data_IF_349313090250
#
_entry.id   IF_349313090250
#
_cell.length_a   1.000
_cell.length_b   1.000
_cell.length_c   1.000
_cell.angle_alpha   90.00
_cell.angle_beta   90.00
_cell.angle_gamma   90.00
#
_symmetry.space_group_name_H-M   'P 1'
#
loop_
_entity.id
_entity.type
_entity.pdbx_description
1 polymer ?
#
# COMPACT_ATOMS: atom_id res chain seq x y z
N UNK A 1 -28.06 40.93 45.67
CA UNK A 1 -27.23 41.88 46.40
C UNK A 1 -25.49 41.28 47.40
N UNK A 2 -25.00 41.05 46.62
CA UNK A 2 -23.62 40.42 47.14
C UNK A 2 -23.24 41.65 47.47
N UNK A 3 -22.79 42.18 49.15
CA UNK A 3 -21.90 43.31 49.36
C UNK A 3 -20.80 42.69 48.96
N UNK A 4 -19.51 43.37 48.10
CA UNK A 4 -18.22 43.08 48.31
C UNK A 4 -17.46 44.06 49.19
N UNK A 5 -17.38 43.12 50.15
CA UNK A 5 -16.60 43.48 51.41
C UNK A 5 -15.05 44.25 50.60
N UNK A 6 -14.87 45.12 50.85
CA UNK A 6 -13.34 45.46 50.30
C UNK A 6 -12.46 45.31 51.12
N UNK A 7 -11.14 44.90 51.45
CA UNK A 7 -10.25 44.92 51.94
C UNK A 7 -9.76 46.11 52.34
N UNK A 8 -9.60 46.71 53.68
CA UNK A 8 -8.33 48.08 53.79
C UNK A 8 -7.43 47.36 53.98
N UNK A 9 -5.90 48.84 53.26
CA UNK A 9 -5.19 48.25 54.28
C UNK A 9 -4.00 47.97 55.89
N UNK A 10 -5.52 48.46 56.72
CA UNK A 10 -5.67 48.63 57.93
C UNK A 10 -5.34 46.67 58.43
N UNK A 11 -6.79 46.09 57.41
CA UNK A 11 -6.79 44.89 58.16
C UNK A 11 -5.78 44.09 57.43
N UNK A 12 -5.27 43.89 56.05
CA UNK A 12 -3.70 43.40 56.13
C UNK A 12 -2.39 43.34 57.13
N UNK A 13 -2.76 44.97 57.45
CA UNK A 13 -0.89 45.17 58.54
C UNK A 13 -1.68 44.77 60.26
N UNK A 14 -2.73 45.13 60.54
CA UNK A 14 -3.17 43.65 62.02
C UNK A 14 -2.87 42.38 61.36
N UNK A 15 -3.10 41.71 60.57
CA UNK A 15 -2.80 40.08 60.41
C UNK A 15 -1.23 40.18 60.12
N UNK A 16 -0.72 41.03 59.11
CA UNK A 16 0.69 40.55 59.16
C UNK A 16 1.55 41.09 60.46
N UNK A 17 0.75 41.97 61.38
CA UNK A 17 1.07 42.31 62.50
C UNK A 17 1.44 41.24 63.77
N UNK A 18 0.36 40.30 63.24
CA UNK A 18 -0.42 38.85 64.14
C UNK A 18 0.76 37.73 63.65
N UNK A 19 0.43 37.81 62.78
CA UNK A 19 1.28 36.21 61.78
C UNK A 19 3.12 36.72 62.25
N UNK A 20 3.70 38.10 62.19
CA UNK A 20 4.70 38.54 62.88
C UNK A 20 5.03 37.89 64.12
N UNK A 21 4.30 38.42 65.10
CA UNK A 21 3.86 37.94 66.51
C UNK A 21 4.47 36.83 66.70
N UNK A 22 3.56 35.64 65.97
CA UNK A 22 3.56 34.57 66.02
C UNK A 22 4.55 33.66 65.31
N UNK A 23 5.56 34.41 64.71
CA UNK A 23 6.27 33.86 64.26
C UNK A 23 6.30 33.40 62.63
N UNK A 24 5.34 33.62 62.40
CA UNK A 24 4.80 32.69 60.85
C UNK A 24 5.26 34.22 59.86
N UNK A 25 5.23 33.07 58.46
CA UNK A 25 6.30 33.76 57.30
C UNK A 25 5.12 35.08 56.88
N UNK A 26 5.00 36.12 56.89
CA UNK A 26 4.35 37.11 56.47
C UNK A 26 4.26 37.47 55.29
N UNK A 27 3.29 36.74 54.10
CA UNK A 27 3.57 36.39 53.00
C UNK A 27 1.90 37.25 52.30
N UNK A 28 2.10 37.43 51.31
CA UNK A 28 0.82 37.90 50.56
C UNK A 28 -0.21 36.74 50.00
N UNK A 29 0.15 35.71 50.03
CA UNK A 29 -0.60 34.73 49.78
C UNK A 29 -1.52 34.05 51.19
N UNK A 30 -0.29 34.09 52.19
CA UNK A 30 -1.03 33.43 53.79
C UNK A 30 -1.52 34.57 54.50
N UNK A 31 -1.65 35.77 53.92
CA UNK A 31 -2.81 36.84 54.50
C UNK A 31 -3.53 36.41 53.91
N UNK A 32 -3.50 36.54 52.26
CA UNK A 32 -4.77 36.17 51.52
C UNK A 32 -5.71 34.99 51.91
N UNK A 33 -5.24 34.26 52.04
CA UNK A 33 -5.54 32.43 52.80
C UNK A 33 -5.94 32.61 54.55
N UNK A 34 -5.99 33.57 54.59
CA UNK A 34 -6.85 34.20 55.41
C UNK A 34 -8.27 35.37 55.55
N UNK A 35 -7.64 36.26 54.89
CA UNK A 35 -9.12 37.38 54.25
C UNK A 35 -10.10 36.90 53.54
N UNK A 36 -9.66 35.83 52.67
CA UNK A 36 -10.66 35.24 51.37
C UNK A 36 -11.59 36.12 50.81
N UNK A 37 -11.27 37.60 50.53
CA UNK A 37 -11.46 38.08 50.26
C UNK A 37 -10.55 39.33 49.40
N UNK A 38 -10.94 39.97 48.48
CA UNK A 38 -10.45 40.77 47.47
C UNK A 38 -9.12 40.47 47.09
N UNK A 39 -8.37 40.65 45.92
CA UNK A 39 -7.21 40.30 44.64
C UNK A 39 -5.93 40.36 46.10
N UNK A 40 -5.32 39.14 45.47
CA UNK A 40 -4.01 38.95 45.86
C UNK A 40 -3.00 40.12 45.90
N UNK A 41 -3.27 40.98 44.85
CA UNK A 41 -2.19 42.00 44.23
C UNK A 41 -2.72 43.78 45.23
N UNK A 42 -3.94 43.41 45.70
CA UNK A 42 -4.16 44.25 46.70
C UNK A 42 -3.87 44.20 47.76
N UNK A 43 -3.63 42.67 48.52
CA UNK A 43 -2.67 42.12 49.48
C UNK A 43 -1.57 42.42 49.49
N UNK A 44 -1.25 41.96 47.95
CA UNK A 44 0.72 42.26 48.20
C UNK A 44 0.84 43.77 48.09
N UNK A 45 0.22 45.07 48.11
CA UNK A 45 0.62 46.31 47.64
C UNK A 45 0.02 46.72 49.27
N UNK A 46 -0.78 46.28 50.01
CA UNK A 46 -0.74 47.16 51.57
C UNK A 46 0.28 46.25 52.25
N UNK A 47 1.07 44.77 52.33
CA UNK A 47 1.68 44.11 52.98
C UNK A 47 3.16 44.95 52.27
N UNK A 48 3.61 45.72 51.27
CA UNK A 48 4.94 46.49 51.10
C UNK A 48 4.71 47.53 51.76
N UNK A 49 3.90 48.39 52.11
CA UNK A 49 3.51 49.73 52.61
C UNK A 49 3.42 49.59 54.14
N UNK A 50 3.13 48.52 54.70
CA UNK A 50 3.18 47.68 56.04
C UNK A 50 5.37 47.54 56.19
N UNK A 51 5.62 46.75 54.95
CA UNK A 51 7.13 46.98 55.40
C UNK A 51 8.16 47.66 55.34
N UNK A 52 7.70 48.80 54.67
CA UNK A 52 8.26 50.63 54.32
C UNK A 52 8.32 51.07 55.59
N UNK A 53 7.04 51.24 56.47
CA UNK A 53 7.24 51.52 57.58
C UNK A 53 7.60 50.50 58.58
N UNK A 54 8.00 49.52 58.22
CA UNK A 54 8.67 48.83 59.51
C UNK A 54 10.38 49.20 59.24
N UNK A 55 10.98 49.13 57.73
CA UNK A 55 11.95 49.27 57.17
C UNK A 55 13.12 50.44 57.87
N UNK A 56 11.99 51.28 58.51
CA UNK A 56 12.36 52.61 59.17
C UNK A 56 12.59 52.77 60.55
N UNK A 57 12.40 51.20 60.64
CA UNK A 57 12.59 50.99 62.63
C UNK A 57 13.54 49.74 62.88
N UNK A 58 14.68 49.65 62.19
CA UNK A 58 15.60 49.03 62.30
C UNK A 58 16.10 49.59 63.53
N UNK A 59 16.81 48.58 64.50
CA UNK A 59 17.47 48.64 65.89
C UNK A 59 19.36 49.06 65.16
N UNK A 60 19.75 50.15 66.09
CA UNK A 60 21.14 51.18 65.90
C UNK A 60 22.20 49.89 66.71
N UNK A 61 22.82 49.44 65.79
CA UNK A 61 24.09 48.66 65.80
C UNK A 61 24.86 49.51 67.36
N UNK A 62 25.35 48.53 68.57
CA UNK A 62 25.84 49.14 69.47
C UNK A 62 27.12 49.30 68.54
N UNK A 63 28.17 49.79 69.25
CA UNK A 63 29.48 50.27 69.06
C UNK A 63 30.23 49.50 69.61
N UNK A 64 31.02 48.68 69.18
CA UNK A 64 32.08 47.43 69.30
C UNK A 64 33.15 48.54 69.20
N UNK A 65 34.37 47.95 70.72
CA UNK A 65 35.61 48.46 70.66
C UNK A 65 36.02 48.17 69.62
N UNK A 66 37.24 49.40 69.34
CA UNK A 66 38.71 49.29 68.30
C UNK A 66 39.35 48.40 68.69
N UNK A 67 39.68 47.17 67.63
CA UNK A 67 40.41 46.11 67.35
C UNK A 67 42.14 47.08 67.22
N UNK A 68 43.21 46.72 67.58
CA UNK A 68 44.57 47.29 67.32
C UNK A 68 44.68 46.93 65.70
N UNK A 69 45.01 48.10 64.54
CA UNK A 69 45.20 48.46 63.05
C UNK A 69 45.54 47.07 62.52
N UNK A 70 47.09 46.95 63.14
CA UNK A 70 48.21 45.57 62.65
C UNK A 70 46.86 44.21 62.59
N UNK A 71 45.92 44.19 63.66
CA UNK A 71 44.98 42.79 63.36
C UNK A 71 43.99 43.17 62.55
N UNK A 72 43.53 44.43 62.60
CA UNK A 72 42.41 44.91 61.14
C UNK A 72 43.24 44.57 59.72
N UNK A 73 44.27 44.98 59.85
CA UNK A 73 45.03 44.90 57.88
C UNK A 73 44.88 43.00 57.83
N UNK A 74 45.60 42.71 58.41
CA UNK A 74 45.45 41.55 58.22
C UNK A 74 44.55 41.00 58.11
N UNK A 75 43.51 40.63 58.83
CA UNK A 75 42.60 40.44 58.71
C UNK A 75 41.38 40.62 57.63
N UNK A 76 41.90 41.79 56.89
CA UNK A 76 41.21 42.74 55.54
C UNK A 76 41.67 41.56 54.59
N UNK A 77 43.24 41.85 54.73
CA UNK A 77 43.72 40.82 53.79
C UNK A 77 43.56 38.94 53.54
N UNK A 78 43.20 38.76 54.75
CA UNK A 78 42.68 37.37 54.67
C UNK A 78 41.89 37.39 54.01
N UNK A 79 40.60 38.27 54.46
CA UNK A 79 39.17 38.00 53.69
C UNK A 79 39.17 38.63 52.19
N UNK A 80 39.53 39.33 51.90
CA UNK A 80 40.03 39.54 50.51
C UNK A 80 41.06 38.14 49.66
N UNK A 81 41.58 37.49 50.45
CA UNK A 81 41.68 36.48 49.72
C UNK A 81 41.31 35.66 50.03
N UNK A 82 40.66 35.09 51.04
CA UNK A 82 39.01 34.22 51.05
C UNK A 82 37.75 34.38 49.93
N UNK A 83 37.74 35.76 49.91
CA UNK A 83 36.80 36.15 48.88
C UNK A 83 37.13 35.58 47.45
N UNK A 84 38.65 36.35 47.29
CA UNK A 84 38.79 36.00 45.96
C UNK A 84 38.88 33.98 45.61
N UNK A 85 39.57 33.73 46.62
CA UNK A 85 39.29 32.28 46.46
C UNK A 85 37.75 31.51 46.14
N UNK A 86 36.58 31.86 47.01
CA UNK A 86 35.97 31.59 47.30
C UNK A 86 35.09 32.12 45.71
N UNK A 87 35.37 33.15 45.18
CA UNK A 87 34.61 33.61 43.93
C UNK A 87 35.18 32.57 42.90
N UNK A 88 36.45 32.57 42.92
CA UNK A 88 37.18 31.53 41.89
C UNK A 88 37.02 29.84 41.49
N UNK A 89 36.49 29.56 42.72
CA UNK A 89 35.75 28.27 42.71
C UNK A 89 34.56 28.26 42.61
N UNK A 90 33.73 29.55 42.77
CA UNK A 90 32.34 29.33 42.75
C UNK A 90 32.11 29.38 40.75
N UNK A 91 33.02 30.85 40.44
CA UNK A 91 33.55 30.73 38.75
C UNK A 91 33.36 29.06 38.22
N UNK A 92 34.99 28.73 39.00
CA UNK A 92 34.96 27.27 38.11
C UNK A 92 33.81 26.36 38.03
N UNK A 93 32.69 26.34 39.31
CA UNK A 93 31.96 25.19 39.82
C UNK A 93 30.79 25.62 38.62
N UNK A 94 30.26 27.15 38.74
CA UNK A 94 29.42 27.70 37.04
C UNK A 94 30.05 27.10 35.49
N UNK A 95 31.17 27.59 36.11
CA UNK A 95 31.33 26.77 34.31
C UNK A 95 31.60 25.46 34.29
N UNK A 96 31.57 24.22 34.90
CA UNK A 96 32.21 22.90 35.02
C UNK A 96 30.66 22.59 34.72
N UNK A 97 29.36 23.11 35.57
CA UNK A 97 27.87 22.92 35.16
C UNK A 97 27.78 23.59 33.83
N UNK A 98 28.14 24.72 33.49
CA UNK A 98 27.31 25.29 32.68
C UNK A 98 27.99 24.49 30.80
N UNK A 99 29.71 23.90 31.15
CA UNK A 99 30.39 22.99 30.26
C UNK A 99 29.35 21.64 30.13
N UNK A 100 28.74 20.94 31.38
CA UNK A 100 28.37 20.01 31.36
C UNK A 100 26.54 19.70 31.04
N UNK A 101 26.30 20.86 31.28
CA UNK A 101 24.60 21.46 30.71
C UNK A 101 24.79 21.50 29.07
N UNK A 102 25.87 22.38 28.64
CA UNK A 102 26.00 22.43 26.89
C UNK A 102 26.44 20.98 26.61
N UNK A 103 26.93 20.10 26.83
CA UNK A 103 27.04 18.78 26.85
C UNK A 103 26.04 18.45 26.35
N UNK A 104 25.18 18.16 27.43
CA UNK A 104 24.02 17.48 27.39
C UNK A 104 23.12 17.68 26.35
N UNK A 105 23.00 19.01 26.25
CA UNK A 105 21.97 19.83 25.66
C UNK A 105 22.33 19.40 23.93
N UNK A 106 24.42 19.49 23.77
CA UNK A 106 24.52 19.04 22.11
C UNK A 106 23.94 17.76 22.17
N UNK A 107 24.30 16.57 23.08
CA UNK A 107 23.68 15.42 22.88
C UNK A 107 22.56 15.12 22.71
N UNK A 108 21.52 15.70 23.70
CA UNK A 108 19.91 15.57 23.08
C UNK A 108 19.68 16.31 21.88
N UNK A 109 20.38 17.18 21.54
CA UNK A 109 19.72 17.73 19.82
C UNK A 109 21.03 16.64 18.71
N UNK A 110 21.44 16.20 18.95
CA UNK A 110 22.16 15.07 18.26
C UNK A 110 21.06 14.01 18.11
N UNK A 111 20.34 13.67 19.64
CA UNK A 111 19.88 12.55 19.27
C UNK A 111 18.52 12.71 18.63
N UNK A 112 17.66 14.16 18.87
CA UNK A 112 16.66 14.27 17.99
C UNK A 112 16.79 14.50 16.96
N UNK A 113 18.11 15.09 16.33
CA UNK A 113 18.25 14.75 14.44
C UNK A 113 18.82 13.34 14.34
N UNK A 114 19.19 12.96 14.76
CA UNK A 114 19.16 11.61 13.94
C UNK A 114 17.72 10.98 14.21
N UNK A 115 16.84 10.82 15.12
CA UNK A 115 15.14 10.33 15.33
C UNK A 115 14.69 10.78 14.44
N UNK A 116 15.23 12.41 14.00
CA UNK A 116 14.16 13.00 12.71
C UNK A 116 14.78 12.18 11.62
N UNK A 117 16.06 12.07 11.46
CA UNK A 117 16.63 11.54 10.46
C UNK A 117 15.99 10.11 9.71
N UNK A 118 15.77 9.34 10.24
CA UNK A 118 14.95 7.86 11.09
C UNK A 118 13.99 7.90 10.43
N UNK A 119 12.82 9.18 10.97
CA UNK A 119 11.94 9.05 10.66
C UNK A 119 11.32 9.87 9.43
N UNK A 120 12.29 10.59 8.64
CA UNK A 120 12.54 10.93 7.36
C UNK A 120 12.63 9.70 6.50
N UNK A 121 13.45 8.70 6.76
CA UNK A 121 13.79 7.60 6.06
C UNK A 121 12.51 6.86 6.03
N UNK A 122 11.98 6.95 7.21
CA UNK A 122 10.44 5.57 7.17
C UNK A 122 9.41 6.30 6.64
N UNK A 123 9.13 7.70 6.67
CA UNK A 123 8.02 8.37 5.65
C UNK A 123 9.28 8.08 4.41
N UNK A 124 9.73 8.28 3.71
CA UNK A 124 10.56 8.05 2.05
C UNK A 124 9.62 6.54 1.60
N UNK A 125 10.60 5.28 2.57
CA UNK A 125 10.22 3.84 2.16
C UNK A 125 8.65 3.66 2.55
N UNK A 126 7.43 4.45 3.28
CA UNK A 126 6.43 4.70 3.38
C UNK A 126 5.97 5.21 1.59
N UNK A 127 6.14 6.20 1.32
CA UNK A 127 5.94 6.74 0.03
C UNK A 127 6.22 5.63 -1.00
N UNK A 128 7.28 4.98 -1.00
CA UNK A 128 8.00 4.05 -2.37
C UNK A 128 7.18 2.79 -1.74
N UNK A 129 6.53 2.10 -1.13
CA UNK A 129 5.67 1.49 -0.84
C UNK A 129 4.44 1.92 -1.19
N UNK A 130 4.25 2.95 -1.11
CA UNK A 130 2.67 3.29 -1.58
C UNK A 130 2.70 3.35 -3.04
N UNK A 131 3.51 4.20 -3.94
CA UNK A 131 3.99 4.29 -5.26
C UNK A 131 3.93 2.71 -5.89
N UNK A 132 4.84 1.56 -5.28
CA UNK A 132 4.87 -0.06 -5.38
C UNK A 132 3.49 -0.65 -5.50
N UNK A 133 2.40 0.06 -4.30
CA UNK A 133 1.01 -0.06 -4.51
C UNK A 133 0.27 -0.18 -5.65
N UNK A 134 0.51 1.06 -6.07
CA UNK A 134 -0.51 1.89 -7.08
C UNK A 134 0.32 1.17 -7.97
N UNK A 135 1.43 1.34 -8.43
CA UNK A 135 1.49 0.84 -9.72
C UNK A 135 1.18 -0.88 -10.13
N UNK A 136 1.76 -1.78 -9.16
CA UNK A 136 0.54 -3.27 -8.94
C UNK A 136 -1.00 -3.40 -9.19
N UNK A 137 -1.34 -2.31 -8.46
CA UNK A 137 -3.18 -2.30 -8.71
C UNK A 137 -3.29 -1.69 -10.24
N UNK A 138 -2.70 -0.95 -10.48
CA UNK A 138 -2.80 -0.32 -12.27
C UNK A 138 -2.68 -1.39 -13.21
N UNK A 139 -1.08 -2.31 -12.87
CA UNK A 139 -1.08 -3.61 -13.92
C UNK A 139 -2.39 -4.39 -13.47
N UNK A 140 -2.82 -4.98 -12.38
CA UNK A 140 -3.74 -6.03 -12.20
C UNK A 140 -5.11 -5.13 -12.66
N UNK A 141 -5.32 -4.27 -13.13
CA UNK A 141 -6.82 -3.50 -13.47
C UNK A 141 -6.46 -3.93 -14.96
N UNK A 142 -5.08 -3.57 -15.64
CA UNK A 142 -4.71 -3.64 -16.73
C UNK A 142 -5.00 -5.08 -17.66
N UNK A 143 -4.65 -5.90 -16.66
CA UNK A 143 -4.59 -6.79 -16.96
C UNK A 143 -6.30 -7.67 -17.10
N UNK A 144 -6.70 -7.57 -16.00
CA UNK A 144 -8.34 -7.38 -15.62
C UNK A 144 -8.93 -7.07 -16.98
N UNK A 145 -9.21 -5.77 -17.63
CA UNK A 145 -9.61 -5.16 -18.75
C UNK A 145 -8.67 -5.92 -19.82
N UNK A 146 -7.45 -6.22 -19.96
CA UNK A 146 -7.15 -7.32 -20.86
C UNK A 146 -7.84 -8.96 -21.29
N UNK A 147 -8.29 -9.13 -20.09
CA UNK A 147 -8.90 -10.73 -20.03
C UNK A 147 -10.13 -10.39 -20.32
N UNK A 148 -11.08 -9.86 -19.67
CA UNK A 148 -12.47 -9.12 -20.66
C UNK A 148 -12.47 -8.55 -21.98
N UNK A 149 -11.13 -7.75 -22.85
CA UNK A 149 -11.22 -7.81 -24.18
C UNK A 149 -10.97 -9.15 -25.00
N UNK A 150 -10.35 -10.02 -24.02
CA UNK A 150 -9.98 -11.24 -24.94
C UNK A 150 -11.07 -12.28 -24.67
N UNK A 151 -11.82 -12.22 -23.83
CA UNK A 151 -13.17 -13.03 -23.57
C UNK A 151 -14.07 -12.62 -24.52
N UNK A 152 -14.27 -11.31 -24.82
CA UNK A 152 -15.08 -10.45 -25.77
C UNK A 152 -15.04 -10.97 -27.70
N UNK A 153 -13.48 -11.51 -27.35
CA UNK A 153 -12.79 -11.57 -28.88
C UNK A 153 -13.53 -13.14 -29.02
N UNK A 154 -13.18 -14.03 -28.05
CA UNK A 154 -13.60 -15.37 -28.19
C UNK A 154 -14.74 -15.11 -28.09
N UNK A 155 -16.19 -14.72 -28.02
CA UNK A 155 -17.34 -15.36 -28.05
C UNK A 155 -17.02 -14.52 -29.37
N UNK A 156 -16.94 -13.60 -29.93
CA UNK A 156 -17.27 -12.84 -31.12
C UNK A 156 -16.89 -13.87 -32.07
N UNK A 157 -15.66 -14.55 -32.00
CA UNK A 157 -14.99 -15.85 -32.85
C UNK A 157 -15.83 -16.78 -33.02
N UNK A 158 -16.22 -17.34 -32.06
CA UNK A 158 -17.54 -18.09 -31.63
C UNK A 158 -18.35 -18.01 -32.53
N UNK A 159 -19.33 -16.92 -32.18
CA UNK A 159 -20.41 -16.65 -32.88
C UNK A 159 -19.98 -16.59 -34.92
N UNK A 160 -18.49 -15.56 -35.21
CA UNK A 160 -18.31 -16.10 -36.60
C UNK A 160 -18.38 -18.03 -36.73
N UNK A 161 -17.87 -18.73 -36.24
CA UNK A 161 -17.66 -20.06 -36.43
C UNK A 161 -18.67 -20.62 -36.48
N UNK A 162 -19.79 -20.07 -35.59
CA UNK A 162 -21.37 -20.93 -35.65
C UNK A 162 -21.78 -20.34 -36.82
N UNK A 163 -21.79 -19.05 -37.40
CA UNK A 163 -22.52 -18.65 -38.41
C UNK A 163 -22.02 -19.04 -39.73
N UNK A 164 -20.52 -19.65 -40.02
CA UNK A 164 -19.56 -20.17 -41.20
C UNK A 164 -20.32 -21.55 -41.21
N UNK A 165 -20.21 -22.46 -39.96
CA UNK A 165 -21.09 -23.52 -39.80
C UNK A 165 -22.71 -23.67 -40.33
N UNK A 166 -22.96 -22.98 -40.21
CA UNK A 166 -24.45 -22.80 -40.61
C UNK A 166 -24.45 -22.33 -42.17
N UNK A 167 -23.70 -21.84 -42.66
CA UNK A 167 -23.66 -21.58 -44.02
C UNK A 167 -23.05 -22.45 -44.77
N UNK A 168 -22.14 -23.18 -43.92
CA UNK A 168 -21.77 -24.18 -44.50
C UNK A 168 -23.06 -25.76 -44.53
N UNK A 169 -23.43 -25.91 -43.75
CA UNK A 169 -24.95 -26.69 -43.82
C UNK A 169 -25.85 -26.34 -44.72
N UNK A 170 -26.13 -24.82 -44.84
CA UNK A 170 -27.12 -24.91 -46.35
C UNK A 170 -26.39 -25.07 -47.26
N UNK A 171 -25.05 -24.69 -48.08
CA UNK A 171 -24.53 -25.10 -48.90
C UNK A 171 -24.35 -26.68 -49.30
N UNK A 172 -23.94 -27.45 -48.37
CA UNK A 172 -24.30 -29.02 -48.50
C UNK A 172 -25.92 -29.50 -48.67
N UNK A 173 -26.86 -28.41 -48.30
CA UNK A 173 -28.53 -28.94 -48.48
C UNK A 173 -28.60 -28.20 -50.11
N UNK A 174 -28.06 -27.38 -50.50
CA UNK A 174 -28.05 -26.99 -51.72
C UNK A 174 -27.45 -27.68 -52.44
N UNK A 175 -25.85 -28.10 -52.60
CA UNK A 175 -25.63 -29.44 -53.25
C UNK A 175 -26.28 -30.51 -53.65
N UNK A 176 -27.15 -31.06 -52.32
CA UNK A 176 -27.65 -32.41 -52.42
C UNK A 176 -28.81 -31.60 -53.05
N UNK A 177 -29.68 -30.59 -53.38
CA UNK A 177 -30.82 -30.46 -53.82
C UNK A 177 -30.45 -30.44 -55.49
N UNK A 178 -29.70 -29.92 -55.98
CA UNK A 178 -28.77 -29.96 -57.24
C UNK A 178 -28.36 -31.10 -57.30
N UNK A 179 -28.00 -31.57 -56.87
CA UNK A 179 -27.69 -32.98 -57.57
C UNK A 179 -28.96 -33.96 -57.70
N UNK A 180 -29.81 -34.27 -56.43
CA UNK A 180 -31.06 -34.69 -57.11
C UNK A 180 -31.62 -33.86 -58.04
N UNK A 181 -31.58 -33.12 -58.31
CA UNK A 181 -32.46 -32.08 -59.92
C UNK A 181 -31.29 -33.05 -61.42
N UNK A 182 -29.82 -33.02 -61.06
CA UNK A 182 -29.37 -33.49 -61.90
C UNK A 182 -29.84 -34.95 -62.82
N UNK A 183 -29.72 -35.94 -61.08
CA UNK A 183 -29.98 -37.23 -61.35
C UNK A 183 -31.66 -38.03 -61.80
N UNK A 184 -32.39 -36.63 -61.48
CA UNK A 184 -33.70 -36.35 -62.29
C UNK A 184 -34.37 -36.32 -63.76
N UNK A 185 -33.10 -35.14 -64.14
CA UNK A 185 -33.20 -34.74 -65.53
C UNK A 185 -32.26 -35.39 -66.24
N UNK A 186 -31.17 -36.17 -65.95
CA UNK A 186 -30.24 -37.31 -66.25
C UNK A 186 -31.36 -38.88 -66.54
N UNK A 187 -31.89 -38.84 -65.83
CA UNK A 187 -33.24 -40.39 -65.62
C UNK A 187 -34.49 -39.58 -67.01
N UNK A 188 -34.81 -38.14 -66.76
CA UNK A 188 -35.66 -37.86 -67.91
C UNK A 188 -34.95 -38.08 -69.13
N UNK A 189 -33.60 -37.57 -69.36
CA UNK A 189 -33.12 -37.60 -70.74
C UNK A 189 -32.65 -39.02 -70.65
N UNK A 190 -32.61 -39.96 -70.24
CA UNK A 190 -32.69 -41.58 -70.77
C UNK A 190 -33.76 -42.16 -70.89
N UNK A 191 -35.00 -41.74 -70.48
CA UNK A 191 -36.14 -41.86 -70.82
C UNK A 191 -36.66 -41.43 -72.50
N UNK A 192 -36.22 -40.19 -72.83
CA UNK A 192 -36.19 -39.23 -73.54
C UNK A 192 -35.44 -40.35 -74.79
N UNK A 193 -34.47 -40.47 -74.50
CA UNK A 193 -33.56 -41.62 -75.48
C UNK A 193 -34.03 -42.61 -76.00
N UNK A 194 -34.53 -43.68 -75.10
CA UNK A 194 -35.41 -44.43 -75.07
C UNK A 194 -36.45 -44.98 -76.01
N UNK A 195 -37.44 -43.77 -75.98
CA UNK A 195 -38.52 -43.02 -76.59
C UNK A 195 -38.17 -42.85 -78.00
N UNK A 196 -36.58 -42.33 -77.95
CA UNK A 196 -36.73 -42.01 -79.25
C UNK A 196 -35.61 -43.50 -80.12
N UNK A 197 -35.25 -44.35 -79.53
CA UNK A 197 -34.79 -45.33 -80.30
C UNK A 197 -35.96 -45.93 -80.24
N UNK A 198 -36.84 -46.98 -79.34
CA UNK A 198 -38.29 -47.03 -79.62
C UNK A 198 -38.92 -46.48 -81.05
N UNK A 199 -39.17 -45.06 -81.31
CA UNK A 199 -39.47 -44.74 -82.16
C UNK A 199 -39.01 -44.91 -83.84
N UNK A 200 -37.84 -44.74 -83.94
CA UNK A 200 -36.36 -44.63 -84.60
C UNK A 200 -36.55 -46.43 -85.14
N UNK A 201 -37.15 -47.42 -84.26
CA UNK A 201 -37.22 -48.76 -85.21
C UNK A 201 -38.56 -49.15 -85.66
N UNK A 202 -39.14 -48.17 -85.11
CA UNK A 202 -40.73 -48.01 -85.55
C UNK A 202 -40.90 -47.86 -86.75
N UNK A 203 -40.30 -46.70 -87.24
CA UNK A 203 -40.10 -45.80 -88.26
C UNK A 203 -39.05 -46.88 -89.31
N UNK A 204 -37.98 -47.15 -89.03
CA UNK A 204 -37.12 -48.42 -89.68
C UNK A 204 -37.71 -49.53 -89.61
N UNK A 205 -39.28 -50.23 -88.87
CA UNK A 205 -39.69 -50.80 -89.30
C UNK A 205 -41.17 -50.85 -90.18
N UNK A 206 -41.50 -49.43 -90.70
CA UNK A 206 -42.35 -48.75 -90.93
C UNK A 206 -42.08 -48.69 -92.54
N UNK A 207 -40.47 -48.11 -92.79
CA UNK A 207 -39.79 -47.79 -93.61
C UNK A 207 -39.27 -49.17 -94.43
N UNK A 208 -38.73 -50.36 -93.82
CA UNK A 208 -38.89 -51.50 -94.09
C UNK A 208 -40.23 -51.94 -94.75
N UNK A 209 -41.28 -51.66 -94.59
CA UNK A 209 -42.75 -52.47 -94.49
C UNK A 209 -42.50 -51.54 -96.12
N UNK A 210 -42.60 -50.20 -95.63
CA UNK A 210 -42.97 -49.33 -96.81
C UNK A 210 -41.64 -49.35 -98.25
N UNK A 211 -40.60 -50.02 -97.95
CA UNK A 211 -40.03 -50.28 -98.97
C UNK A 211 -39.62 -51.57 -99.60
N UNK A 212 -40.80 -52.61 -98.61
CA UNK A 212 -41.31 -54.06 -99.60
C UNK A 212 -42.39 -53.19 -100.39
N UNK A 213 -43.47 -52.39 -100.05
CA UNK A 213 -44.44 -51.95 -100.91
C UNK A 213 -43.69 -51.23 -101.96
N UNK A 214 -42.72 -49.96 -101.63
CA UNK A 214 -41.58 -50.00 -102.90
C UNK A 214 -41.18 -50.68 -103.57
N UNK A 215 -40.80 -51.47 -103.30
CA UNK A 215 -40.21 -52.89 -104.32
C UNK A 215 -41.08 -53.25 -105.08
N UNK A 216 -42.24 -53.42 -105.01
CA UNK A 216 -43.62 -54.09 -105.20
C UNK A 216 -44.14 -52.70 -106.24
N UNK A 217 -43.72 -51.38 -105.91
CA UNK A 217 -44.16 -50.14 -106.54
C UNK A 217 -42.96 -50.06 -107.93
N UNK A 218 -41.92 -50.50 -107.31
CA UNK A 218 -40.74 -49.90 -108.34
C UNK A 218 -40.47 -51.00 -109.14
N UNK A 219 -41.07 -52.11 -109.13
CA UNK A 219 -41.27 -52.70 -110.43
C UNK A 219 -42.13 -52.26 -111.72
N UNK A 220 -42.63 -51.05 -111.17
CA UNK A 220 -43.78 -50.73 -111.86
C UNK A 220 -43.37 -49.10 -112.41
N UNK A 221 -42.50 -48.29 -112.17
CA UNK A 221 -42.66 -47.08 -112.59
C UNK A 221 -40.45 -46.83 -112.81
N UNK A 222 -39.92 -47.32 -114.24
CA UNK A 222 -39.11 -46.47 -114.69
C UNK A 222 -39.59 -45.02 -115.30
N UNK A 223 -39.03 -43.86 -114.86
CA UNK A 223 -38.78 -43.21 -116.07
C UNK A 223 -38.77 -41.46 -115.39
N UNK A 224 -37.16 -40.84 -115.78
CA UNK A 224 -36.52 -39.45 -115.22
C UNK A 224 -37.31 -38.81 -116.41
N UNK A 225 -37.04 -37.07 -117.25
CA UNK A 225 -37.27 -36.50 -115.97
C UNK A 225 -37.68 -34.71 -116.25
N UNK A 226 -37.68 -33.75 -115.46
CA UNK A 226 -37.78 -32.28 -115.88
C UNK A 226 -36.95 -31.12 -115.30
N UNK A 227 -35.90 -30.33 -116.61
CA UNK A 227 -35.15 -29.19 -115.52
C UNK A 227 -35.80 -27.90 -115.86
N UNK A 228 -36.44 -27.54 -114.68
CA UNK A 228 -36.79 -26.30 -115.11
C UNK A 228 -37.87 -25.44 -113.95
N UNK A 229 -38.16 -26.81 -112.90
CA UNK A 229 -38.67 -25.98 -111.60
C UNK A 229 -37.30 -26.20 -110.36
N UNK A 230 -36.20 -26.94 -111.49
CA UNK A 230 -34.70 -26.37 -110.76
C UNK A 230 -34.23 -25.20 -110.30
N UNK A 231 -34.35 -24.12 -111.25
CA UNK A 231 -34.08 -22.82 -110.69
C UNK A 231 -34.91 -22.36 -109.62
N UNK A 232 -36.23 -22.02 -109.40
CA UNK A 232 -36.87 -21.74 -108.24
C UNK A 232 -36.50 -22.90 -107.46
N UNK A 233 -36.39 -23.90 -107.62
CA UNK A 233 -36.07 -24.55 -105.91
C UNK A 233 -34.46 -24.61 -105.49
N UNK A 234 -33.86 -24.23 -106.40
CA UNK A 234 -32.79 -23.51 -106.31
C UNK A 234 -32.83 -22.09 -105.90
N UNK A 235 -33.01 -21.36 -105.99
CA UNK A 235 -33.33 -19.80 -105.21
C UNK A 235 -34.14 -19.89 -104.21
N UNK A 236 -34.87 -21.10 -103.68
CA UNK A 236 -35.27 -20.75 -102.59
C UNK A 236 -34.48 -21.99 -101.73
N UNK A 237 -33.42 -22.65 -102.19
CA UNK A 237 -32.89 -23.38 -101.10
C UNK A 237 -31.62 -22.92 -101.00
N UNK A 238 -31.32 -21.07 -101.88
CA UNK A 238 -30.42 -20.87 -101.57
C UNK A 238 -30.32 -19.93 -100.25
N UNK A 239 -32.17 -19.32 -100.38
CA UNK A 239 -32.72 -18.43 -99.49
C UNK A 239 -32.69 -19.18 -98.13
N UNK A 240 -33.12 -20.68 -98.18
CA UNK A 240 -33.01 -21.35 -97.10
C UNK A 240 -31.55 -21.64 -96.08
N UNK A 241 -30.49 -21.72 -97.18
CA UNK A 241 -29.14 -21.73 -96.94
C UNK A 241 -28.80 -20.37 -95.88
N UNK A 242 -28.86 -19.56 -96.93
CA UNK A 242 -28.65 -17.98 -96.42
C UNK A 242 -30.00 -17.81 -94.81
N UNK A 243 -30.82 -18.04 -94.78
CA UNK A 243 -31.09 -17.89 -93.27
C UNK A 243 -30.77 -18.74 -92.67
N UNK A 244 -30.15 -20.30 -92.44
CA UNK A 244 -29.69 -21.04 -92.02
C UNK A 244 -28.13 -20.52 -91.36
N UNK A 245 -27.11 -20.26 -92.58
CA UNK A 245 -26.21 -19.41 -92.26
C UNK A 245 -26.26 -18.05 -90.97
N UNK A 246 -27.33 -17.61 -91.27
CA UNK A 246 -27.94 -16.09 -90.41
C UNK A 246 -28.36 -16.75 -89.04
N UNK A 247 -29.03 -17.84 -88.84
CA UNK A 247 -28.73 -18.77 -87.72
C UNK A 247 -27.67 -19.33 -86.99
N UNK A 248 -27.29 -19.94 -88.02
CA UNK A 248 -25.41 -20.36 -86.91
C UNK A 248 -24.46 -18.89 -87.06
N UNK A 249 -24.48 -17.91 -87.89
CA UNK A 249 -23.99 -16.46 -87.42
C UNK A 249 -24.99 -16.33 -85.66
N UNK A 250 -25.45 -15.79 -85.79
CA UNK A 250 -26.40 -15.99 -84.41
C UNK A 250 -26.12 -16.59 -83.40
N UNK A 251 -26.44 -18.16 -83.68
CA UNK A 251 -26.04 -19.05 -82.65
C UNK A 251 -24.21 -18.90 -82.18
N UNK A 252 -23.49 -18.16 -83.01
CA UNK A 252 -21.98 -18.29 -83.05
C UNK A 252 -21.48 -17.02 -82.11
N UNK A 253 -22.73 -15.87 -82.26
CA UNK A 253 -21.96 -14.60 -81.85
C UNK A 253 -23.10 -15.19 -80.18
N UNK A 254 -23.87 -15.62 -79.95
CA UNK A 254 -24.38 -16.01 -78.29
C UNK A 254 -23.07 -16.86 -77.95
N UNK A 255 -22.79 -17.72 -78.16
CA UNK A 255 -21.88 -18.81 -77.57
C UNK A 255 -20.59 -17.98 -77.27
N UNK A 256 -20.23 -17.19 -78.24
CA UNK A 256 -18.90 -15.77 -78.54
C UNK A 256 -19.20 -15.16 -77.29
N UNK A 257 -20.14 -14.24 -76.87
CA UNK A 257 -20.60 -13.74 -75.76
C UNK A 257 -20.96 -14.76 -74.34
N UNK A 258 -21.29 -15.86 -74.11
CA UNK A 258 -21.83 -16.41 -73.18
C UNK A 258 -19.99 -17.09 -73.04
N UNK A 259 -19.12 -17.43 -73.80
CA UNK A 259 -17.68 -17.63 -73.14
C UNK A 259 -17.27 -16.50 -73.04
N UNK A 260 -16.96 -15.21 -73.58
CA UNK A 260 -16.67 -13.94 -72.95
C UNK A 260 -16.80 -13.64 -71.23
N UNK A 261 -18.05 -13.90 -71.62
CA UNK A 261 -19.24 -13.49 -69.96
C UNK A 261 -18.59 -15.11 -68.74
N UNK A 262 -18.50 -16.06 -69.02
CA UNK A 262 -17.37 -16.84 -68.40
C UNK A 262 -16.00 -17.04 -68.54
N UNK A 263 -14.95 -16.30 -69.30
CA UNK A 263 -13.84 -15.93 -68.88
C UNK A 263 -14.07 -14.65 -67.79
N UNK A 264 -14.79 -13.49 -67.72
CA UNK A 264 -15.21 -12.73 -66.76
C UNK A 264 -15.31 -13.04 -65.67
N UNK A 265 -16.32 -14.15 -65.60
CA UNK A 265 -17.15 -14.58 -63.97
C UNK A 265 -15.43 -15.54 -63.28
N UNK A 266 -14.78 -16.18 -64.59
CA UNK A 266 -13.29 -17.05 -63.89
C UNK A 266 -12.34 -16.29 -63.73
N UNK A 267 -12.14 -14.79 -64.38
CA UNK A 267 -10.94 -13.91 -64.09
C UNK A 267 -11.27 -13.02 -62.20
N UNK A 268 -12.85 -12.84 -62.23
CA UNK A 268 -13.40 -12.82 -60.92
C UNK A 268 -13.53 -13.38 -59.90
N UNK A 269 -13.77 -14.60 -60.25
CA UNK A 269 -13.40 -15.98 -59.03
C UNK A 269 -12.02 -16.39 -58.72
N UNK A 270 -10.95 -15.89 -59.78
CA UNK A 270 -9.88 -15.75 -59.21
C UNK A 270 -9.39 -14.58 -58.77
N UNK A 271 -9.64 -13.42 -59.02
CA UNK A 271 -9.03 -12.33 -58.18
C UNK A 271 -9.66 -12.52 -56.36
N UNK A 272 -11.61 -13.04 -56.87
CA UNK A 272 -11.65 -13.29 -55.25
C UNK A 272 -10.76 -14.69 -54.67
N UNK A 273 -10.17 -15.13 -55.37
CA UNK A 273 -9.30 -16.38 -54.56
C UNK A 273 -8.02 -15.47 -53.93
N UNK A 274 -7.28 -14.70 -54.86
CA UNK A 274 -6.21 -14.00 -54.51
C UNK A 274 -6.12 -12.99 -53.45
N UNK A 275 -7.68 -12.68 -53.48
CA UNK A 275 -7.80 -11.43 -52.33
C UNK A 275 -8.32 -12.19 -50.93
N UNK A 276 -8.73 -13.73 -50.99
CA UNK A 276 -8.49 -14.34 -49.46
C UNK A 276 -7.55 -14.92 -49.16
N UNK A 277 -6.53 -15.29 -50.33
CA UNK A 277 -5.83 -16.07 -49.77
C UNK A 277 -4.28 -14.61 -49.28
N UNK A 278 -4.39 -14.01 -49.81
CA UNK A 278 -3.81 -12.09 -48.71
C UNK A 278 -4.41 -12.20 -47.66
N UNK A 279 -5.21 -12.16 -47.42
CA UNK A 279 -6.15 -12.05 -46.06
C UNK A 279 -6.20 -13.56 -45.60
N UNK A 280 -5.56 -14.61 -45.93
CA UNK A 280 -5.24 -15.68 -45.09
C UNK A 280 -4.28 -15.42 -44.81
N UNK A 281 -2.80 -15.00 -45.74
CA UNK A 281 -1.87 -14.18 -45.20
C UNK A 281 -1.44 -13.66 -44.46
N UNK A 282 -2.42 -12.61 -44.38
CA UNK A 282 -2.25 -11.45 -43.51
C UNK A 282 -2.43 -11.72 -42.12
N UNK A 283 -3.72 -12.45 -41.59
CA UNK A 283 -4.14 -13.50 -40.53
C UNK A 283 -2.83 -14.49 -40.07
N UNK A 284 -2.46 -15.10 -40.83
CA UNK A 284 -1.69 -15.69 -40.16
C UNK A 284 0.10 -15.09 -39.89
N UNK A 285 0.09 -13.95 -40.53
CA UNK A 285 1.39 -12.94 -39.77
C UNK A 285 0.66 -12.40 -38.83
N UNK A 286 -0.24 -12.23 -38.43
CA UNK A 286 -1.04 -11.77 -37.10
C UNK A 286 -0.99 -12.55 -35.86
N UNK A 287 -1.40 -13.67 -36.50
CA UNK A 287 -1.13 -14.91 -35.37
C UNK A 287 0.21 -15.62 -35.04
N UNK A 288 0.84 -15.19 -35.99
CA UNK A 288 2.27 -15.03 -35.35
C UNK A 288 2.74 -14.18 -34.43
N UNK A 289 2.57 -13.24 -34.71
CA UNK A 289 3.03 -11.71 -34.20
C UNK A 289 2.53 -12.26 -32.57
N UNK A 290 1.55 -12.65 -32.59
CA UNK A 290 0.45 -12.68 -31.28
C UNK A 290 1.40 -13.98 -30.84
N UNK A 291 1.57 -15.16 -30.97
CA UNK A 291 2.24 -15.98 -30.53
C UNK A 291 3.76 -15.88 -30.33
N UNK A 292 4.25 -15.03 -30.86
CA UNK A 292 5.67 -14.49 -30.47
C UNK A 292 5.65 -13.52 -29.16
N UNK A 293 4.59 -12.62 -28.77
CA UNK A 293 3.95 -11.96 -27.82
C UNK A 293 3.67 -12.70 -26.82
N UNK A 294 3.05 -13.89 -26.92
CA UNK A 294 2.54 -14.88 -25.74
C UNK A 294 3.63 -15.29 -25.34
N UNK A 295 4.97 -15.79 -26.05
CA UNK A 295 6.22 -16.22 -25.91
C UNK A 295 7.08 -15.53 -24.76
N UNK A 296 6.91 -14.37 -25.54
CA UNK A 296 7.65 -13.06 -24.28
C UNK A 296 6.90 -12.90 -22.97
N UNK A 297 5.38 -13.04 -22.59
CA UNK A 297 5.04 -12.61 -21.55
C UNK A 297 5.05 -14.30 -20.97
N UNK A 298 4.86 -15.36 -21.25
CA UNK A 298 5.56 -16.70 -20.66
C UNK A 298 6.61 -16.61 -19.97
N UNK A 299 7.84 -16.04 -20.73
CA UNK A 299 9.11 -16.08 -20.19
C UNK A 299 9.02 -14.74 -19.23
N UNK A 300 8.38 -14.08 -19.36
CA UNK A 300 8.54 -12.90 -18.17
C UNK A 300 7.44 -13.87 -17.03
N UNK A 301 6.45 -14.58 -17.45
CA UNK A 301 5.81 -14.78 -15.78
C UNK A 301 6.57 -16.27 -15.44
N UNK A 302 7.66 -16.97 -16.20
CA UNK A 302 8.73 -17.69 -15.85
C UNK A 302 9.93 -16.96 -15.15
N UNK A 303 10.24 -15.88 -15.55
CA UNK A 303 11.25 -15.18 -14.74
C UNK A 303 10.57 -14.45 -13.42
N UNK A 304 9.68 -13.61 -13.40
CA UNK A 304 9.08 -13.77 -12.16
C UNK A 304 7.99 -14.31 -11.19
N UNK A 305 8.41 -16.16 -11.34
CA UNK A 305 7.98 -16.69 -10.87
C UNK A 305 8.90 -17.40 -10.09
N UNK A 306 10.48 -17.34 -10.75
CA UNK A 306 11.60 -17.63 -10.20
C UNK A 306 12.44 -16.81 -9.29
N UNK A 307 11.76 -15.40 -9.64
CA UNK A 307 12.18 -14.28 -8.73
C UNK A 307 10.98 -14.47 -7.45
N UNK A 308 10.25 -14.79 -7.31
CA UNK A 308 9.41 -15.06 -6.43
C UNK A 308 9.66 -16.00 -5.53
N UNK A 309 10.17 -17.24 -6.04
CA UNK A 309 10.64 -18.86 -5.28
C UNK A 309 11.72 -17.21 -4.93
N UNK A 310 12.81 -16.96 -5.72
CA UNK A 310 13.88 -16.65 -4.62
C UNK A 310 13.34 -15.86 -3.72
N UNK A 311 12.87 -15.10 -3.83
CA UNK A 311 12.04 -14.25 -2.62
C UNK A 311 11.52 -14.74 -1.28
N UNK A 312 10.99 -15.90 -1.81
CA UNK A 312 10.38 -16.82 -0.86
C UNK A 312 11.61 -17.53 0.40
N UNK A 313 12.39 -18.46 -0.38
CA UNK A 313 13.75 -19.29 0.08
C UNK A 313 14.49 -17.75 1.09
N UNK A 314 14.19 -16.83 0.61
CA UNK A 314 15.03 -15.75 1.23
C UNK A 314 14.18 -14.89 2.36
N UNK A 315 12.85 -14.69 2.35
CA UNK A 315 12.31 -15.07 3.73
C UNK A 315 12.22 -16.29 4.59
N UNK A 316 12.14 -17.26 3.86
CA UNK A 316 11.95 -18.71 4.44
C UNK A 316 12.82 -18.95 5.35
N UNK A 317 14.52 -18.18 4.94
CA UNK A 317 15.84 -18.59 5.20
C UNK A 317 16.04 -17.15 6.61
N UNK A 318 15.30 -16.20 6.31
CA UNK A 318 15.41 -15.12 7.21
C UNK A 318 14.67 -15.33 8.40
N UNK A 319 13.47 -16.37 8.22
CA UNK A 319 12.47 -16.76 9.32
C UNK A 319 12.98 -18.16 9.91
N UNK A 320 13.80 -18.72 9.40
CA UNK A 320 14.68 -19.87 9.77
C UNK A 320 15.68 -19.19 11.08
N UNK A 321 15.92 -18.03 10.52
CA UNK A 321 17.47 -17.62 11.26
C UNK A 321 16.35 -17.05 12.61
N UNK A 322 15.41 -16.24 12.29
CA UNK A 322 14.56 -15.73 13.27
C UNK A 322 14.21 -16.30 14.35
N UNK A 323 13.96 -17.97 13.86
CA UNK A 323 13.49 -19.19 14.93
C UNK A 323 14.58 -19.29 15.58
N UNK A 324 15.68 -20.06 14.56
CA UNK A 324 17.05 -20.50 15.49
C UNK A 324 17.20 -19.11 16.87
N UNK A 325 17.46 -18.08 16.25
CA UNK A 325 17.42 -17.34 17.29
C UNK A 325 16.59 -16.80 18.63
N UNK A 326 15.15 -17.19 17.85
CA UNK A 326 14.76 -17.29 18.77
C UNK A 326 14.58 -18.92 20.13
N UNK A 327 15.01 -20.01 19.04
CA UNK A 327 15.69 -21.02 19.57
C UNK A 327 16.47 -20.99 20.43
N UNK A 328 17.70 -20.08 20.05
CA UNK A 328 18.85 -20.07 20.98
C UNK A 328 18.59 -19.31 21.86
N UNK A 329 17.44 -18.39 21.99
CA UNK A 329 16.92 -17.66 23.58
C UNK A 329 15.75 -18.52 24.04
N UNK A 330 15.16 -19.60 23.50
CA UNK A 330 14.24 -20.49 24.48
C UNK A 330 15.09 -21.67 24.67
N UNK A 331 16.34 -22.12 24.23
CA UNK A 331 17.25 -23.34 24.78
C UNK A 331 17.79 -22.97 25.82
N UNK A 332 18.27 -21.98 25.86
CA UNK A 332 18.73 -20.98 27.27
C UNK A 332 17.73 -20.79 27.64
N UNK A 333 16.29 -20.53 28.00
CA UNK A 333 15.43 -21.31 28.55
C UNK A 333 14.51 -22.55 28.61
N UNK A 334 15.57 -23.23 28.09
CA UNK A 334 14.43 -24.45 27.53
C UNK A 334 15.16 -26.10 27.85
N UNK A 335 16.52 -25.97 27.89
CA UNK A 335 17.26 -27.07 28.90
C UNK A 335 16.64 -27.13 30.13
N UNK A 336 16.11 -26.25 30.31
CA UNK A 336 14.65 -26.11 31.56
C UNK A 336 13.30 -27.26 31.10
N UNK A 337 13.02 -27.26 29.67
CA UNK A 337 12.01 -28.34 29.78
C UNK A 337 11.62 -29.55 29.05
N UNK A 338 12.75 -30.10 28.28
CA UNK A 338 12.44 -31.64 27.68
C UNK A 338 10.85 -32.28 26.61
N UNK A 339 10.98 -33.58 25.58
CA UNK A 339 10.33 -35.01 25.36
C UNK A 339 9.32 -34.34 24.40
N UNK A 340 9.40 -35.26 23.60
CA UNK A 340 8.72 -35.84 22.61
C UNK A 340 7.26 -35.24 21.69
N UNK A 341 7.47 -35.47 20.19
CA UNK A 341 7.75 -36.33 19.08
C UNK A 341 6.69 -37.08 19.00
N UNK A 342 6.25 -37.35 17.17
CA UNK A 342 4.92 -37.41 16.11
C UNK A 342 4.87 -38.38 15.55
N UNK A 343 3.74 -38.84 14.89
CA UNK A 343 3.29 -39.25 13.37
C UNK A 343 4.23 -40.85 12.76
N UNK A 344 3.60 -40.98 11.16
CA UNK A 344 2.08 -41.25 10.60
C UNK A 344 2.49 -42.82 9.57
N UNK A 345 2.02 -42.94 8.13
CA UNK A 345 0.80 -43.36 7.61
C UNK A 345 0.88 -44.51 6.53
N UNK A 346 -0.38 -44.31 5.89
CA UNK A 346 -1.33 -44.56 4.05
C UNK A 346 -1.98 -45.86 3.85
N UNK A 347 -3.26 -45.01 3.25
CA UNK A 347 -4.24 -45.97 2.42
C UNK A 347 -4.66 -45.11 1.43
N UNK A 348 -4.02 -44.52 0.48
CA UNK A 348 -4.28 -43.37 -0.24
C UNK A 348 -4.23 -42.64 -1.38
N UNK A 349 -5.78 -42.08 -2.14
CA UNK A 349 -6.01 -41.80 -3.38
C UNK A 349 -7.36 -41.08 -3.63
N UNK A 350 -8.35 -42.19 -3.18
CA UNK A 350 -9.47 -41.69 -3.37
C UNK A 350 -10.19 -40.99 -1.95
N UNK A 351 -9.23 -41.73 -1.01
CA UNK A 351 -9.26 -40.46 0.57
C UNK A 351 -8.60 -39.78 0.10
N UNK A 352 -7.54 -39.19 -0.96
CA UNK A 352 -6.73 -38.40 -1.18
C UNK A 352 -7.15 -37.10 -1.78
N UNK A 353 -8.58 -37.21 -2.43
CA UNK A 353 -8.96 -36.30 -2.81
C UNK A 353 -10.03 -35.50 -1.86
N UNK A 354 -10.72 -36.40 -1.54
CA UNK A 354 -11.48 -35.89 -0.25
C UNK A 354 -10.96 -35.73 0.81
N UNK A 355 -9.60 -36.42 1.51
CA UNK A 355 -8.76 -35.62 2.34
C UNK A 355 -8.33 -34.01 1.55
N UNK A 356 -8.12 -34.22 0.17
CA UNK A 356 -7.31 -32.70 -0.20
C UNK A 356 -8.62 -31.82 0.12
N UNK A 357 -9.40 -32.09 -0.29
CA UNK A 357 -10.93 -31.07 -0.19
C UNK A 357 -11.10 -30.82 1.47
N UNK A 358 -10.99 -31.53 2.37
CA UNK A 358 -11.07 -31.29 4.15
C UNK A 358 -9.86 -30.69 4.61
N UNK A 359 -8.60 -30.87 3.74
CA UNK A 359 -7.66 -30.40 3.71
C UNK A 359 -7.70 -28.68 3.14
N UNK A 360 -7.94 -28.45 2.58
CA UNK A 360 -7.98 -27.09 1.81
C UNK A 360 -9.08 -26.33 2.66
N UNK A 361 -10.31 -27.14 3.16
CA UNK A 361 -11.71 -26.27 3.67
C UNK A 361 -10.42 -26.04 5.40
N UNK A 362 -9.93 -27.20 6.11
CA UNK A 362 -9.16 -26.66 7.21
C UNK A 362 -7.78 -25.57 7.32
N UNK A 363 -7.13 -25.93 5.92
CA UNK A 363 -6.37 -24.50 5.88
C UNK A 363 -6.89 -23.20 5.25
N UNK A 364 -8.08 -23.34 4.80
CA UNK A 364 -9.33 -21.75 4.82
C UNK A 364 -9.64 -21.40 6.42
N UNK A 365 -9.93 -22.67 7.16
CA UNK A 365 -10.28 -22.11 8.35
C UNK A 365 -8.69 -21.93 9.48
N UNK A 366 -8.10 -22.82 9.13
CA UNK A 366 -6.66 -22.33 9.70
C UNK A 366 -6.07 -20.42 9.83
N UNK A 367 -6.01 -20.61 8.11
CA UNK A 367 -5.64 -18.81 7.82
C UNK A 367 -6.80 -18.12 8.35
N UNK A 368 -8.44 -18.13 8.07
CA UNK A 368 -9.24 -17.64 8.76
C UNK A 368 -9.25 -17.26 10.31
N UNK A 369 -8.90 -18.39 11.07
CA UNK A 369 -8.07 -18.20 12.45
C UNK A 369 -6.64 -17.40 12.72
N UNK A 370 -5.80 -17.65 12.01
CA UNK A 370 -4.87 -16.85 11.88
C UNK A 370 -4.90 -15.64 11.33
N UNK A 371 -5.52 -15.06 10.49
CA UNK A 371 -6.29 -13.86 10.51
C UNK A 371 -6.81 -13.14 11.66
N UNK A 372 -7.60 -13.89 12.14
CA UNK A 372 -8.47 -13.40 13.32
C UNK A 372 -7.60 -12.89 14.24
N UNK A 373 -6.56 -14.31 14.80
CA UNK A 373 -5.61 -13.87 15.79
C UNK A 373 -4.46 -12.78 15.25
N UNK A 374 -4.31 -12.60 14.15
CA UNK A 374 -3.54 -11.28 13.53
C UNK A 374 -3.86 -10.20 14.11
N UNK A 375 -5.52 -9.96 13.78
CA UNK A 375 -6.29 -8.81 13.88
C UNK A 375 -6.33 -8.46 15.42
N UNK A 376 -6.14 -9.30 16.37
CA UNK A 376 -6.43 -8.93 17.65
C UNK A 376 -5.15 -9.37 18.30
N UNK A 377 -4.31 -9.55 18.12
CA UNK A 377 -2.38 -8.72 18.01
C UNK A 377 -2.35 -7.28 17.69
N UNK A 378 -2.76 -7.16 16.64
CA UNK A 378 -2.60 -5.70 16.26
C UNK A 378 -3.58 -5.09 16.90
N UNK A 379 -4.99 -5.46 17.25
CA UNK A 379 -4.80 -4.52 18.92
C UNK A 379 -4.63 -4.50 19.61
N UNK A 380 -4.29 -5.46 20.43
CA UNK A 380 -2.91 -5.53 21.48
C UNK A 380 -1.92 -4.64 21.16
N UNK A 381 -1.50 -4.43 20.28
CA UNK A 381 -0.31 -3.86 20.04
C UNK A 381 -0.84 -2.00 19.35
N UNK A 382 -1.78 -2.07 19.29
CA UNK A 382 -2.25 -0.53 18.91
C UNK A 382 -2.84 -0.10 20.55
N UNK A 383 -3.10 -0.91 22.10
CA UNK A 383 -3.78 -0.41 22.94
C UNK A 383 -2.13 -0.18 23.73
N UNK A 384 -1.38 -1.65 23.27
CA UNK A 384 -0.04 -1.27 24.28
C UNK A 384 0.51 0.20 23.80
N UNK A 385 0.31 0.75 22.44
CA UNK A 385 1.58 1.60 21.89
C UNK A 385 0.48 2.91 22.19
N UNK A 386 -0.83 2.71 22.47
CA UNK A 386 -1.85 4.23 22.94
C UNK A 386 -1.30 4.12 24.73
N UNK A 387 -1.13 3.33 25.27
CA UNK A 387 -0.30 3.31 26.38
C UNK A 387 0.56 4.03 26.62
N UNK A 388 1.62 3.78 25.67
CA UNK A 388 2.82 3.81 25.94
C UNK A 388 2.86 5.40 25.96
N UNK A 389 2.17 6.09 25.00
CA UNK A 389 2.06 6.98 24.35
C UNK A 389 1.02 8.28 25.51
N UNK A 390 0.85 7.65 26.51
CA UNK A 390 -0.28 8.32 27.09
C UNK A 390 0.78 7.97 28.17
N UNK A 391 1.58 7.13 28.31
CA UNK A 391 2.21 7.23 29.85
C UNK A 391 3.38 8.31 29.28
N UNK A 392 3.95 8.12 28.13
CA UNK A 392 5.35 9.70 27.67
C UNK A 392 4.08 10.67 27.92
N UNK A 393 3.23 10.79 27.67
CA UNK A 393 2.49 12.33 27.68
C UNK A 393 2.59 12.83 29.40
N UNK A 394 1.94 11.91 30.09
CA UNK A 394 1.87 12.02 31.64
C UNK A 394 3.20 12.09 32.08
N UNK A 395 4.63 11.46 31.87
CA UNK A 395 5.77 11.59 32.15
C UNK A 395 6.14 13.10 31.72
N UNK A 396 6.24 13.45 30.59
CA UNK A 396 6.77 15.07 29.90
C UNK A 396 5.81 15.82 30.81
N UNK A 397 4.25 15.59 30.94
CA UNK A 397 3.67 17.04 31.76
C UNK A 397 4.04 17.08 33.31
N UNK A 398 4.19 15.91 34.26
CA UNK A 398 5.00 15.75 35.21
C UNK A 398 6.35 16.64 34.99
N UNK A 399 7.23 15.92 34.08
CA UNK A 399 8.53 16.45 34.46
C UNK A 399 8.48 18.26 33.74
N UNK A 400 7.63 18.85 32.78
CA UNK A 400 7.14 20.03 33.17
C UNK A 400 6.69 20.68 34.17
N UNK A 401 6.00 20.21 34.88
CA UNK A 401 5.69 21.03 36.12
C UNK A 401 6.74 20.95 37.26
N UNK A 402 7.39 19.84 37.51
CA UNK A 402 8.55 19.81 38.17
C UNK A 402 9.74 21.04 37.92
N UNK A 403 9.64 20.96 36.71
CA UNK A 403 10.84 21.80 36.41
C UNK A 403 10.50 23.40 36.30
N UNK A 404 8.95 23.64 36.07
CA UNK A 404 7.89 24.65 36.34
C UNK A 404 8.39 24.93 37.96
N UNK A 405 8.33 24.19 38.72
CA UNK A 405 8.02 24.54 40.38
C UNK A 405 9.57 24.67 40.94
N UNK A 406 10.29 23.63 39.94
CA UNK A 406 12.28 24.34 40.61
C UNK A 406 12.89 25.23 40.03
N UNK A 407 11.98 25.91 38.95
CA UNK A 407 12.15 27.08 38.21
C UNK A 407 12.15 27.96 39.70
N UNK A 408 10.40 28.03 39.62
CA UNK A 408 10.09 28.91 41.04
C UNK A 408 11.01 28.80 41.94
N UNK A 409 10.81 28.09 42.73
CA UNK A 409 11.83 27.44 44.09
C UNK A 409 13.27 28.10 44.03
N UNK A 410 13.65 28.10 42.69
CA UNK A 410 15.29 29.05 42.82
C UNK A 410 14.77 29.90 42.51
N UNK A 411 14.00 30.75 42.16
CA UNK A 411 13.59 32.35 41.77
C UNK A 411 13.37 32.70 43.57
N UNK A 412 11.93 32.17 43.57
CA UNK A 412 11.94 32.37 45.43
C UNK A 412 13.32 32.10 46.67
N UNK A 413 14.28 31.29 46.24
CA UNK A 413 15.55 31.46 47.00
C UNK A 413 16.32 32.20 47.08
N UNK A 414 16.22 32.80 45.77
CA UNK A 414 17.22 33.74 45.21
C UNK A 414 16.62 35.27 46.06
N UNK A 415 15.23 35.37 46.12
CA UNK A 415 15.03 36.41 46.45
C UNK A 415 14.91 36.15 47.83
N UNK A 416 14.43 35.40 48.42
CA UNK A 416 14.70 35.17 49.77
C UNK A 416 16.29 35.56 50.64
N UNK A 417 17.13 35.10 49.46
CA UNK A 417 18.09 35.09 49.71
C UNK A 417 18.89 36.59 49.81
N UNK A 418 18.60 37.13 48.97
CA UNK A 418 18.40 38.99 48.83
C UNK A 418 18.03 39.90 49.57
N UNK A 419 16.82 39.23 50.17
CA UNK A 419 15.67 40.33 51.02
C UNK A 419 16.69 40.21 52.67
N UNK A 420 17.08 38.29 52.94
CA UNK A 420 17.96 38.62 54.05
C UNK A 420 19.02 38.83 53.84
N UNK A 421 19.67 38.74 52.77
CA UNK A 421 20.89 39.71 53.27
C UNK A 421 20.92 41.03 53.27
N UNK A 422 20.16 41.83 53.00
CA UNK A 422 19.71 43.00 53.34
C UNK A 422 19.16 43.36 54.45
N UNK A 423 18.34 42.67 54.96
CA UNK A 423 17.52 42.69 56.05
C UNK A 423 19.30 42.47 57.90
N UNK A 424 19.48 40.71 57.03
CA UNK A 424 20.59 40.44 58.41
C UNK A 424 21.77 40.06 58.11
N UNK A 425 23.22 40.58 57.10
CA UNK A 425 23.80 40.14 56.38
C UNK A 425 24.73 39.45 57.01
N UNK A 426 25.05 38.95 58.24
CA UNK A 426 25.55 37.71 58.92
C UNK A 426 24.88 36.84 59.21
N UNK A 427 23.29 36.28 58.54
CA UNK A 427 22.49 35.14 59.12
C UNK A 427 23.15 33.97 58.44
N UNK A 428 22.96 32.87 59.28
CA UNK A 428 23.28 31.98 58.94
C UNK A 428 23.15 30.78 57.88
N UNK A 429 21.84 31.27 57.51
CA UNK A 429 21.82 30.58 56.33
C UNK A 429 22.06 31.37 54.96
N UNK A 430 22.61 32.39 54.87
CA UNK A 430 23.55 32.84 53.85
C UNK A 430 24.65 32.28 53.98
N UNK A 431 25.77 31.63 54.86
CA UNK A 431 26.76 31.00 54.58
C UNK A 431 26.28 30.10 53.34
N UNK A 432 27.71 29.94 52.85
CA UNK A 432 27.42 28.91 51.47
C UNK A 432 27.58 27.66 52.37
N UNK A 433 28.15 27.08 53.23
CA UNK A 433 28.28 25.74 53.78
C UNK A 433 26.49 25.70 54.21
N UNK A 434 26.57 26.42 55.12
CA UNK A 434 24.59 26.04 55.47
C UNK A 434 23.58 25.73 54.30
N UNK A 435 23.82 26.81 52.92
CA UNK A 435 23.25 26.62 51.86
C UNK A 435 23.58 25.11 50.77
N UNK A 436 25.16 24.74 51.09
CA UNK A 436 25.17 23.78 50.90
C UNK A 436 24.55 22.04 51.61
N UNK A 437 24.57 22.55 52.57
CA UNK A 437 23.93 21.23 53.59
C UNK A 437 22.65 20.99 53.39
N UNK A 438 21.59 22.28 53.16
CA UNK A 438 20.64 22.36 52.88
C UNK A 438 20.04 22.12 51.51
N UNK A 439 21.15 21.69 50.21
CA UNK A 439 20.76 21.88 49.22
C UNK A 439 21.34 19.94 48.74
N UNK A 440 22.04 19.67 49.96
CA UNK A 440 22.50 18.06 49.99
C UNK A 440 21.58 17.44 51.10
N UNK A 441 21.31 17.98 51.68
CA UNK A 441 19.80 17.28 52.33
C UNK A 441 18.48 17.29 51.65
N UNK A 442 18.68 18.04 51.19
CA UNK A 442 17.15 18.27 50.29
C UNK A 442 17.23 17.40 48.56
N UNK A 443 18.49 17.42 48.36
CA UNK A 443 18.57 15.88 47.05
C UNK A 443 18.44 14.89 48.07
N UNK A 444 19.09 14.63 49.13
CA UNK A 444 19.09 13.14 49.82
C UNK A 444 17.82 12.90 50.32
N UNK A 445 16.91 13.60 50.69
CA UNK A 445 15.40 13.45 51.38
C UNK A 445 14.72 13.20 49.79
N UNK A 446 15.00 13.65 48.59
CA UNK A 446 14.20 13.84 47.62
C UNK A 446 14.68 12.36 46.84
N UNK A 447 15.61 12.16 46.41
CA UNK A 447 15.82 10.85 46.36
C UNK A 447 15.31 10.00 47.18
N UNK A 448 15.78 9.81 48.59
CA UNK A 448 15.00 8.88 50.14
C UNK A 448 13.09 8.90 49.71
N UNK A 449 13.05 9.73 48.67
CA UNK A 449 11.29 9.48 48.55
C UNK A 449 11.44 8.93 46.94
N UNK A 450 12.30 8.65 46.70
CA UNK A 450 12.21 7.85 45.06
C UNK A 450 12.85 6.85 45.40
N UNK A 451 13.24 6.27 46.51
CA UNK A 451 13.86 4.84 46.68
C UNK A 451 15.52 4.85 46.53
N UNK A 452 15.70 5.88 46.69
CA UNK A 452 17.59 5.82 46.58
C UNK A 452 18.20 6.42 47.37
N UNK A 453 19.06 6.27 48.21
CA UNK A 453 19.96 6.72 49.21
C UNK A 453 21.36 7.43 48.48
N UNK A 454 21.67 8.71 49.48
CA UNK A 454 22.87 9.29 48.88
C UNK A 454 23.60 9.94 49.49
N UNK A 455 24.59 9.41 49.14
CA UNK A 455 25.87 9.11 49.98
C UNK A 455 26.78 11.10 49.82
N UNK A 456 26.14 11.68 51.15
CA UNK A 456 26.54 13.14 50.80
C UNK A 456 28.78 13.33 50.66
N UNK A 457 28.85 12.15 51.11
CA UNK A 457 30.56 12.65 51.25
C UNK A 457 31.04 12.03 49.61
N UNK A 458 30.27 10.90 48.93
CA UNK A 458 30.78 10.57 47.68
C UNK A 458 30.28 11.07 46.50
N UNK A 459 29.21 11.31 46.92
CA UNK A 459 28.14 12.17 45.73
C UNK A 459 27.66 10.39 45.20
N UNK A 460 27.71 9.78 45.53
CA UNK A 460 26.68 8.32 45.52
C UNK A 460 25.52 8.08 45.13
N UNK A 461 24.50 7.80 44.16
CA UNK A 461 23.19 7.56 44.42
C UNK A 461 23.07 6.17 44.57
N UNK A 462 22.70 5.61 45.63
CA UNK A 462 22.01 3.60 45.51
C UNK A 462 21.13 3.86 45.50
N UNK A 463 20.25 2.53 44.73
CA UNK A 463 18.82 1.75 45.51
C UNK A 463 18.61 1.43 46.69
N UNK A 464 17.92 1.97 48.11
CA UNK A 464 17.67 2.00 48.53
C UNK A 464 16.99 0.59 49.30
N UNK A 465 16.75 -0.59 48.13
CA UNK A 465 16.67 -1.85 48.32
C UNK A 465 17.44 -2.65 47.77
N UNK A 466 19.00 -2.61 47.48
CA UNK A 466 19.77 -3.89 46.57
C UNK A 466 20.30 -4.26 47.60
N UNK A 467 20.44 -4.18 48.86
CA UNK A 467 21.43 -4.32 49.66
C UNK A 467 20.83 -5.46 50.69
N UNK A 468 19.61 -5.55 50.44
CA UNK A 468 18.98 -6.78 51.07
C UNK A 468 18.89 -8.33 50.90
N UNK A 469 19.15 -8.09 48.90
CA UNK A 469 18.96 -9.44 48.15
C UNK A 469 20.51 -9.81 47.82
N UNK A 470 21.64 -9.65 48.24
CA UNK A 470 22.44 -10.31 47.56
C UNK A 470 23.64 -10.80 48.99
N UNK A 471 22.62 -11.13 49.95
CA UNK A 471 22.98 -12.31 51.05
C UNK A 471 22.78 -13.02 51.35
N UNK A 472 21.73 -13.96 50.24
CA UNK A 472 21.12 -15.13 50.41
C UNK A 472 21.36 -15.84 48.79
N UNK A 473 22.55 -16.13 48.67
CA UNK A 473 22.57 -16.80 47.36
C UNK A 473 24.14 -17.67 47.99
#
# INVERSE_FOLDING_TARGET
>A
MSSSVTITDEMVAEIANRMAEEGQKVSPVAIWSEVHSGSVVAVAAALRKWRETRALRAPQVAERAALPEVVTDTMRDALDRLWTAAQDEAERGVNRRLLTLSQRLEDASNERDDALAELQSTVEELETGRRQLFEMTEASRAKADGAERLAEEITQAMAHADAAELRAQELEQRVAALEAELERLGAELADEREARTRLAAELEAALAAASEAAAAAAAAAEAEPAPSANELAQAEAVGRLESELAAIRAVLESEQQAHAARTEEAAGARAGLDAAQRELQEAQTQLASLAEAHSAGASEIERLSTDLSAAQERADVAELRAAELAQAQTAVAGESADAADAAPPAAADAQELEALKLQIARDAEAHAAALAEARTNMKKWSEYANGLKQQLTQVTEKMIVMNARATGEASLARRLASELSQLQPEHELLRREAQQQLITDSISTQLEQQGYRYNAQTGAVSKAGAEGQSQAA
#
